data_IF_588810802253
#
_entry.id   IF_588810802253
#
_cell.length_a   1.000
_cell.length_b   1.000
_cell.length_c   1.000
_cell.angle_alpha   90.00
_cell.angle_beta   90.00
_cell.angle_gamma   90.00
#
_symmetry.space_group_name_H-M   'P 1'
#
loop_
_entity.id
_entity.type
_entity.pdbx_description
1 polymer ?
#
# COMPACT_ATOMS: atom_id res chain seq x y z
N UNK A 1 -9.00 -14.76 -12.79
CA UNK A 1 -8.48 -13.79 -12.28
C UNK A 1 -8.02 -12.31 -13.08
N UNK A 2 -8.35 -11.46 -12.99
CA UNK A 2 -7.96 -10.13 -13.90
C UNK A 2 -6.54 -9.64 -12.70
N UNK A 3 -5.79 -8.95 -13.61
CA UNK A 3 -4.75 -7.93 -13.03
C UNK A 3 -4.52 -7.67 -11.53
N UNK A 4 -6.01 -6.54 -11.95
CA UNK A 4 -6.50 -6.28 -10.06
C UNK A 4 -6.48 -6.93 -9.86
N UNK A 5 -7.00 -8.08 -9.47
CA UNK A 5 -7.62 -9.27 -8.64
C UNK A 5 -5.91 -9.75 -8.15
N UNK A 6 -5.28 -10.11 -8.96
CA UNK A 6 -3.81 -10.71 -8.19
C UNK A 6 -3.36 -9.62 -7.58
N UNK A 7 -3.15 -8.59 -8.13
CA UNK A 7 -2.74 -7.52 -7.36
C UNK A 7 -3.13 -6.95 -6.27
N UNK A 8 -4.51 -7.12 -6.08
CA UNK A 8 -5.17 -6.86 -4.97
C UNK A 8 -4.49 -8.20 -3.66
N UNK A 9 -4.99 -9.53 -4.23
CA UNK A 9 -4.79 -10.16 -3.44
C UNK A 9 -3.21 -10.36 -2.71
N UNK A 10 -1.85 -9.85 -4.05
CA UNK A 10 -0.73 -9.50 -3.52
C UNK A 10 -0.58 -8.47 -2.36
N UNK A 11 -1.70 -7.33 -1.91
CA UNK A 11 -1.19 -6.49 -1.43
C UNK A 11 -2.23 -7.18 -0.24
N UNK A 12 -2.48 -8.09 -0.13
CA UNK A 12 -3.78 -8.26 1.06
C UNK A 12 -2.64 -9.00 1.95
N UNK A 13 -1.65 -10.23 1.07
CA UNK A 13 -0.30 -10.75 1.67
C UNK A 13 0.26 -9.56 1.85
N UNK A 14 0.74 -8.84 1.59
CA UNK A 14 1.75 -8.14 1.93
C UNK A 14 1.46 -7.30 3.07
N UNK A 15 0.26 -6.66 3.27
CA UNK A 15 -0.17 -6.07 4.45
C UNK A 15 -0.26 -7.43 5.90
N UNK A 16 -0.69 -8.25 5.62
CA UNK A 16 -0.40 -9.85 6.17
C UNK A 16 1.23 -9.79 6.98
N UNK A 17 2.13 -9.81 5.86
CA UNK A 17 3.04 -9.96 5.97
C UNK A 17 4.25 -8.55 6.83
N UNK A 18 3.67 -8.12 6.78
CA UNK A 18 3.94 -6.35 7.34
C UNK A 18 3.66 -6.63 8.86
N UNK A 19 2.12 -6.78 8.70
CA UNK A 19 1.59 -7.19 10.29
C UNK A 19 2.40 -8.55 11.34
N UNK A 20 2.82 -9.26 10.58
CA UNK A 20 3.87 -10.46 11.14
C UNK A 20 4.72 -9.74 11.41
N UNK A 21 5.41 -9.54 10.29
CA UNK A 21 6.99 -8.83 10.87
C UNK A 21 6.92 -7.94 11.92
N UNK A 22 5.59 -6.77 12.23
CA UNK A 22 5.67 -5.92 13.47
C UNK A 22 5.38 -6.83 14.64
N UNK A 23 4.51 -7.66 14.77
CA UNK A 23 4.49 -8.88 15.62
C UNK A 23 5.65 -9.19 16.12
N UNK A 24 6.23 -9.60 15.50
CA UNK A 24 7.66 -10.91 15.41
C UNK A 24 8.57 -9.54 16.13
N UNK A 25 8.75 -8.50 15.78
CA UNK A 25 8.95 -7.35 16.63
C UNK A 25 9.11 -6.94 18.30
N UNK A 26 7.74 -6.95 18.47
CA UNK A 26 6.98 -6.72 19.81
C UNK A 26 7.13 -8.43 20.76
N UNK A 27 7.11 -9.71 20.15
CA UNK A 27 7.30 -10.58 20.58
C UNK A 27 8.95 -10.81 21.15
N UNK A 28 9.56 -10.74 20.23
CA UNK A 28 11.06 -10.83 20.57
C UNK A 28 11.44 -10.24 21.12
N UNK A 29 12.76 -11.00 22.29
CA UNK A 29 13.33 -10.06 23.18
C UNK A 29 14.92 -10.40 23.13
N UNK A 30 15.05 -10.73 21.73
CA UNK A 30 16.49 -10.17 21.47
C UNK A 30 16.50 -8.63 20.45
N UNK A 31 17.43 -8.21 21.26
CA UNK A 31 17.98 -6.53 20.47
C UNK A 31 18.05 -6.54 19.25
N UNK A 32 18.90 -7.39 18.73
CA UNK A 32 19.27 -6.80 17.14
C UNK A 32 18.21 -7.82 16.20
N UNK A 33 17.41 -8.93 16.78
CA UNK A 33 15.86 -9.09 16.22
C UNK A 33 15.04 -8.51 16.09
N UNK A 34 14.67 -7.68 16.66
CA UNK A 34 14.01 -6.66 17.13
C UNK A 34 13.87 -5.38 16.19
N UNK A 35 15.72 -4.93 15.82
CA UNK A 35 15.41 -3.82 14.93
C UNK A 35 15.12 -4.70 13.58
N UNK A 36 15.90 -5.71 13.37
CA UNK A 36 15.81 -6.46 12.10
C UNK A 36 14.52 -6.38 11.59
N UNK A 37 13.38 -6.63 12.46
CA UNK A 37 11.85 -6.79 12.53
C UNK A 37 11.34 -5.65 12.11
N UNK A 38 12.08 -4.61 12.67
CA UNK A 38 11.18 -3.61 12.62
C UNK A 38 11.39 -2.60 11.26
N UNK A 39 13.15 -2.86 10.57
CA UNK A 39 13.58 -2.82 9.35
C UNK A 39 12.87 -3.39 8.52
N UNK A 40 12.68 -4.39 8.83
CA UNK A 40 11.53 -5.47 7.96
C UNK A 40 10.33 -4.84 7.44
N UNK A 41 9.52 -4.82 8.55
CA UNK A 41 8.07 -3.88 8.93
C UNK A 41 8.28 -3.18 7.65
N UNK A 42 9.24 -1.91 7.75
CA UNK A 42 9.39 -0.43 7.16
C UNK A 42 9.33 -0.69 5.89
N UNK A 43 10.03 -1.78 5.48
CA UNK A 43 10.35 -1.67 4.00
C UNK A 43 9.16 -2.66 3.40
N UNK A 44 8.07 -3.66 4.02
CA UNK A 44 6.99 -3.99 3.71
C UNK A 44 6.08 -2.83 3.89
N UNK A 45 5.75 -2.02 4.19
CA UNK A 45 5.31 -0.76 4.48
C UNK A 45 5.11 0.04 2.98
N UNK A 46 6.34 -0.28 2.84
CA UNK A 46 6.83 0.96 1.84
C UNK A 46 6.74 0.18 0.08
N UNK A 47 6.61 -0.94 0.21
CA UNK A 47 6.18 -1.98 -0.63
C UNK A 47 4.44 -1.55 -0.79
N UNK A 48 3.73 -2.24 0.38
CA UNK A 48 2.15 -1.57 0.56
C UNK A 48 1.72 -1.06 -0.58
N UNK A 49 2.51 0.58 0.36
CA UNK A 49 2.16 1.84 -0.49
C UNK A 49 2.38 1.44 -2.11
N UNK A 50 3.53 1.35 -2.44
CA UNK A 50 3.84 1.39 -3.85
C UNK A 50 2.78 0.37 -4.63
N UNK A 51 2.42 -0.98 -4.18
CA UNK A 51 0.92 -1.76 -4.59
C UNK A 51 -0.22 -1.26 -5.02
N UNK A 52 -0.94 -0.24 -3.47
CA UNK A 52 -2.06 0.48 -3.47
C UNK A 52 -1.61 1.28 -4.32
N UNK A 53 -0.86 2.40 -4.52
CA UNK A 53 -1.11 3.53 -5.13
C UNK A 53 -1.11 2.75 -7.22
N UNK A 54 -0.93 1.38 -7.35
CA UNK A 54 -0.74 0.90 -8.36
C UNK A 54 -2.09 0.11 -8.42
N UNK A 55 -2.67 -0.51 -7.89
CA UNK A 55 -3.93 -1.02 -7.75
C UNK A 55 -4.85 -0.12 -7.86
N UNK A 56 -4.93 1.65 -6.97
CA UNK A 56 -5.79 2.54 -7.50
C UNK A 56 -5.44 2.61 -8.70
N UNK A 57 -4.71 3.01 -9.15
CA UNK A 57 -4.52 3.56 -10.68
C UNK A 57 -5.21 2.64 -11.62
N UNK A 58 -4.91 1.24 -11.33
CA UNK A 58 -5.92 0.61 -12.39
C UNK A 58 -7.17 0.67 -12.09
N UNK A 59 -7.55 0.94 -10.90
CA UNK A 59 -9.61 1.29 -10.75
C UNK A 59 -9.76 2.20 -11.48
N UNK A 60 -8.89 3.35 -11.76
CA UNK A 60 -9.19 4.93 -11.99
C UNK A 60 -9.56 4.59 -14.37
N UNK A 61 -8.46 3.66 -14.65
CA UNK A 61 -8.54 3.51 -15.67
C UNK A 61 -9.40 2.34 -16.42
N UNK A 62 -9.98 1.88 -15.35
CA UNK A 62 -10.90 0.38 -15.87
C UNK A 62 -12.02 0.38 -14.55
N UNK A 63 -12.63 1.09 -14.66
CA UNK A 63 -13.82 1.03 -13.72
C UNK A 63 -14.57 -0.07 -13.69
N UNK A 64 -14.77 -0.78 -14.50
CA UNK A 64 -15.18 -2.47 -14.11
C UNK A 64 -14.63 -3.18 -13.73
N UNK A 65 -13.25 -3.04 -13.08
CA UNK A 65 -12.13 -3.87 -12.22
C UNK A 65 -13.28 -3.18 -11.08
N UNK A 66 -13.33 -2.23 -10.81
CA UNK A 66 -13.84 -1.91 -9.16
C UNK A 66 -15.20 -2.71 -8.80
N UNK A 67 -15.85 -2.99 -9.72
CA UNK A 67 -17.19 -3.91 -9.46
C UNK A 67 -16.76 -5.51 -8.99
N UNK A 68 -15.66 -5.83 -9.85
CA UNK A 68 -14.66 -7.60 -9.70
C UNK A 68 -14.17 -7.52 -8.16
N UNK A 69 -13.61 -7.12 -7.91
CA UNK A 69 -12.64 -6.64 -6.46
C UNK A 69 -13.75 -6.37 -5.34
N UNK A 70 -14.39 -5.92 -4.96
CA UNK A 70 -15.73 -5.49 -4.63
C UNK A 70 -15.62 -7.40 -3.57
N UNK A 71 -15.80 -8.41 -3.71
CA UNK A 71 -15.97 -9.53 -2.87
C UNK A 71 -14.81 -9.77 -2.25
N UNK A 72 -13.55 -9.53 -2.60
CA UNK A 72 -12.38 -10.34 -2.05
C UNK A 72 -11.82 -8.47 -1.10
N UNK A 73 -12.31 -7.68 -1.27
CA UNK A 73 -12.08 -6.03 -0.65
C UNK A 73 -13.06 -5.83 -0.06
N UNK A 74 -13.55 -6.26 0.62
CA UNK A 74 -14.97 -5.50 1.56
C UNK A 74 -14.32 -4.84 2.46
N UNK A 75 -14.87 -3.82 2.15
CA UNK A 75 -14.90 -2.55 2.84
C UNK A 75 -13.93 -1.05 3.28
N UNK A 76 -12.95 -1.51 2.91
CA UNK A 76 -12.10 0.21 3.15
C UNK A 76 -11.34 0.74 1.52
N UNK A 77 -11.87 1.08 0.88
CA UNK A 77 -11.69 2.06 0.09
C UNK A 77 -12.11 3.56 0.19
N UNK A 78 -11.44 3.29 1.66
CA UNK A 78 -11.27 5.45 2.01
C UNK A 78 -10.64 6.11 0.60
N UNK A 79 -11.41 7.13 0.18
CA UNK A 79 -10.23 7.19 -1.12
C UNK A 79 -9.32 8.60 0.03
N UNK A 80 -8.44 7.86 0.58
CA UNK A 80 -7.43 9.31 0.72
C UNK A 80 -7.30 10.44 -0.57
N UNK A 81 -8.42 11.24 -0.64
CA UNK A 81 -7.73 12.65 -1.25
C UNK A 81 -6.59 13.14 -0.85
N UNK A 82 -5.39 12.89 -1.71
CA UNK A 82 -4.12 13.65 -1.59
C UNK A 82 -4.14 14.02 -2.52
N UNK A 83 -4.73 14.89 -3.08
CA UNK A 83 -4.18 16.00 -4.38
C UNK A 83 -3.50 17.42 -3.75
N UNK A 84 -2.52 17.40 -3.06
CA UNK A 84 -1.20 18.42 -2.94
C UNK A 84 -1.17 18.58 -3.79
N UNK A 85 -1.70 19.30 -5.05
CA UNK A 85 -0.77 19.93 -6.06
C UNK A 85 0.57 20.58 -5.12
N UNK A 86 1.44 20.72 -5.43
CA UNK A 86 2.93 21.90 -5.28
C UNK A 86 2.90 22.61 -6.48
N UNK A 87 2.00 24.07 -5.68
CA UNK A 87 2.22 25.12 -6.50
C UNK A 87 3.73 25.36 -6.78
N UNK A 88 4.12 24.76 -8.12
CA UNK A 88 5.43 25.81 -8.26
C UNK A 88 5.03 26.50 -9.48
N UNK A 89 4.89 27.34 -9.47
CA UNK A 89 4.55 29.16 -10.32
C UNK A 89 5.29 30.25 -10.03
N UNK A 90 6.88 30.13 -9.31
CA UNK A 90 7.60 30.99 -9.87
C UNK A 90 8.51 31.32 -11.05
N UNK A 91 7.34 32.36 -11.46
CA UNK A 91 7.85 33.22 -12.57
C UNK A 91 9.51 33.87 -13.06
N UNK A 92 10.63 33.44 -13.74
CA UNK A 92 11.67 34.37 -13.83
C UNK A 92 10.76 35.65 -14.82
N UNK A 93 11.02 37.15 -13.97
CA UNK A 93 10.55 38.23 -15.01
C UNK A 93 11.87 38.31 -15.86
N UNK A 94 11.46 38.70 -17.49
CA UNK A 94 12.79 38.90 -18.20
C UNK A 94 12.20 40.52 -18.55
#
# INVERSE_FOLDING_TARGET
>A
MTVANKLATTLANAESVAASLKSFALETEDQQAKQMFQQLAQSMDNTVSQLRNRLDYIMQEEPQYASEIQPAYGSTIIPTQNNVVHDNSQSPQS
#
